data_IF_467445348717
#
_entry.id   IF_467445348717
#
_cell.length_a   1.000
_cell.length_b   1.000
_cell.length_c   1.000
_cell.angle_alpha   90.00
_cell.angle_beta   90.00
_cell.angle_gamma   90.00
#
_symmetry.space_group_name_H-M   'P 1'
#
loop_
_entity.id
_entity.type
_entity.pdbx_description
1 polymer ?
#
# COMPACT_ATOMS: atom_id res chain seq x y z
N UNK A 1 -1.37 17.18 7.72
CA UNK A 1 -1.16 15.75 8.01
C UNK A 1 -1.45 14.78 6.73
N UNK A 2 -2.57 14.90 5.70
CA UNK A 2 -2.98 14.25 4.89
C UNK A 2 -1.99 14.42 3.28
N UNK A 3 -2.20 15.74 3.03
CA UNK A 3 -1.21 15.99 1.22
C UNK A 3 -0.47 17.07 1.38
N UNK A 4 0.28 17.30 3.12
CA UNK A 4 0.83 18.56 2.59
C UNK A 4 2.43 18.28 3.16
N UNK A 5 2.64 16.78 3.64
CA UNK A 5 4.20 16.40 3.61
C UNK A 5 5.09 16.22 2.21
N UNK A 6 6.51 16.39 2.45
CA UNK A 6 7.45 16.68 1.69
C UNK A 6 8.39 15.09 2.51
N UNK A 7 8.94 14.73 1.54
CA UNK A 7 10.33 13.52 2.03
C UNK A 7 10.66 12.93 0.33
N UNK A 8 11.76 12.22 0.76
CA UNK A 8 12.10 11.21 -0.67
C UNK A 8 11.66 9.48 -0.44
N UNK A 9 11.58 9.16 -1.54
CA UNK A 9 11.43 7.78 -1.40
C UNK A 9 11.82 6.91 -0.37
N UNK A 10 13.30 6.91 -0.14
CA UNK A 10 13.87 6.30 0.53
C UNK A 10 12.99 6.25 2.49
N UNK A 11 13.02 7.80 2.60
CA UNK A 11 12.28 7.95 4.07
C UNK A 11 10.57 7.11 4.04
N UNK A 12 10.18 7.59 2.59
CA UNK A 12 8.69 6.57 2.67
C UNK A 12 8.73 4.97 3.01
N UNK A 13 9.89 4.50 2.16
CA UNK A 13 10.30 3.35 2.25
C UNK A 13 11.10 2.94 3.64
N UNK A 14 11.41 3.61 4.32
CA UNK A 14 11.76 3.49 6.12
C UNK A 14 10.66 3.31 6.57
N UNK A 15 9.73 3.98 6.39
CA UNK A 15 8.25 4.40 7.05
C UNK A 15 7.55 3.11 7.06
N UNK A 16 7.36 2.60 5.82
CA UNK A 16 6.35 1.40 5.45
C UNK A 16 7.06 -0.04 6.20
N UNK A 17 8.56 -0.19 5.76
CA UNK A 17 9.43 -1.01 6.63
C UNK A 17 9.26 -1.13 7.84
N UNK A 18 9.35 0.01 8.69
CA UNK A 18 9.06 -0.01 9.94
C UNK A 18 7.57 -1.00 10.62
N UNK A 19 6.84 -0.42 9.58
CA UNK A 19 5.37 -1.23 9.76
C UNK A 19 5.55 -2.77 9.77
N UNK A 20 6.08 -2.57 8.39
CA UNK A 20 6.17 -4.63 8.07
C UNK A 20 6.67 -5.07 9.22
N UNK A 21 7.83 -4.64 9.51
CA UNK A 21 8.87 -5.20 10.10
C UNK A 21 8.12 -5.38 11.60
N UNK A 22 7.31 -4.78 12.29
CA UNK A 22 6.13 -5.23 13.75
C UNK A 22 6.47 -3.65 13.88
N UNK A 23 7.06 -2.62 13.67
CA UNK A 23 6.85 -1.04 14.60
C UNK A 23 8.49 -0.67 14.92
N UNK A 24 9.10 -1.59 14.78
CA UNK A 24 10.79 -1.33 15.76
C UNK A 24 11.12 -0.46 16.51
N UNK A 25 11.59 0.96 16.44
CA UNK A 25 11.53 1.86 17.63
C UNK A 25 10.66 3.31 17.95
N UNK A 26 9.77 2.98 17.00
CA UNK A 26 8.81 3.77 16.68
C UNK A 26 7.14 3.56 17.26
N UNK A 27 7.00 2.40 16.68
CA UNK A 27 5.34 1.39 16.69
C UNK A 27 5.78 0.29 18.07
N UNK A 28 4.72 0.13 18.64
CA UNK A 28 5.02 -0.78 19.45
C UNK A 28 4.31 -2.10 18.59
N UNK A 29 4.48 -2.96 18.42
CA UNK A 29 4.29 -4.68 17.23
C UNK A 29 2.73 -4.32 17.37
N UNK A 30 1.89 -4.30 18.32
CA UNK A 30 0.38 -3.90 18.79
C UNK A 30 -0.28 -3.40 17.62
N UNK A 31 0.55 -2.05 17.43
CA UNK A 31 0.05 -0.60 16.94
C UNK A 31 0.85 -0.96 15.26
N UNK A 32 1.69 -1.66 15.24
CA UNK A 32 1.94 -1.75 13.63
C UNK A 32 0.68 -2.89 12.99
N UNK A 33 0.32 -4.03 13.89
CA UNK A 33 -0.28 -5.01 13.51
C UNK A 33 -2.01 -4.20 13.66
N UNK A 34 -2.11 -3.46 13.97
CA UNK A 34 -3.45 -2.54 14.28
C UNK A 34 -3.61 -1.42 12.72
N UNK A 35 -2.42 -1.30 12.06
CA UNK A 35 -2.63 0.08 10.53
C UNK A 35 -2.77 -1.06 10.24
N UNK A 36 -2.32 -2.46 9.33
CA UNK A 36 -2.89 -2.68 8.20
C UNK A 36 -3.99 -4.17 8.85
N UNK A 37 -4.43 -3.49 9.60
CA UNK A 37 -5.82 -4.86 9.76
C UNK A 37 -6.93 -4.05 9.27
N UNK A 38 -7.97 -4.85 8.74
CA UNK A 38 -9.06 -4.08 7.70
C UNK A 38 -9.84 -4.03 9.02
N UNK A 39 -10.89 -3.08 8.90
CA UNK A 39 -11.77 -2.36 9.61
C UNK A 39 -12.67 -2.01 8.94
N UNK A 40 -13.09 -2.47 8.32
CA UNK A 40 -14.37 -2.10 7.15
C UNK A 40 -15.43 -2.99 6.82
N UNK A 41 -15.04 -4.27 7.65
CA UNK A 41 -15.92 -5.54 7.58
C UNK A 41 -16.47 -6.00 5.78
N UNK A 42 -17.33 -5.89 5.37
CA UNK A 42 -18.07 -5.77 3.85
C UNK A 42 -18.83 -4.76 3.62
N UNK A 43 -18.18 -3.43 4.06
CA UNK A 43 -18.69 -2.16 3.44
C UNK A 43 -18.49 -2.11 2.46
N UNK A 44 -19.26 -1.70 0.97
CA UNK A 44 -19.11 -1.62 -0.13
C UNK A 44 -18.16 -0.03 0.01
N UNK A 45 -16.49 -0.14 -0.45
CA UNK A 45 -15.68 0.50 -0.69
C UNK A 45 -15.34 0.93 -2.45
N UNK A 46 -16.13 2.43 -2.99
CA UNK A 46 -15.68 3.12 -4.50
C UNK A 46 -14.59 3.24 -3.90
N UNK A 47 -13.30 3.48 -3.17
CA UNK A 47 -12.22 4.44 -3.32
C UNK A 47 -11.32 3.57 -3.66
N UNK A 48 -11.30 2.20 -3.18
CA UNK A 48 -10.19 0.84 -3.35
C UNK A 48 -10.23 -0.28 -4.45
N UNK A 49 -11.69 0.27 -5.10
CA UNK A 49 -12.48 -1.20 -5.64
C UNK A 49 -12.25 -2.54 -5.02
N UNK A 50 -12.93 -3.39 -5.82
CA UNK A 50 -13.47 -4.89 -5.00
C UNK A 50 -12.05 -5.89 -4.86
N UNK A 51 -12.33 -6.17 -3.93
CA UNK A 51 -11.40 -7.27 -3.11
C UNK A 51 -10.56 -6.66 -2.20
N UNK A 52 -10.60 -4.99 -2.04
CA UNK A 52 -9.67 -4.60 -0.92
C UNK A 52 -10.93 -4.10 0.02
N UNK A 53 -10.24 -4.00 1.14
CA UNK A 53 -10.86 -3.16 2.47
C UNK A 53 -10.16 -2.06 2.71
N UNK A 54 -10.23 -1.37 4.17
CA UNK A 54 -9.49 -0.57 4.87
C UNK A 54 -9.31 -0.38 6.09
N UNK A 55 -8.05 -0.51 6.18
CA UNK A 55 -7.30 -0.41 7.45
C UNK A 55 -7.08 1.09 8.51
N UNK A 56 -6.09 1.36 9.09
CA UNK A 56 -5.85 2.63 9.47
C UNK A 56 -5.01 3.43 8.89
N UNK A 57 -5.41 3.86 7.57
CA UNK A 57 -4.79 4.94 6.62
C UNK A 57 -4.05 4.29 5.17
N UNK A 58 -4.84 2.62 5.14
CA UNK A 58 -4.70 2.50 3.83
C UNK A 58 -5.13 1.12 3.33
N UNK A 59 -5.06 0.65 1.78
CA UNK A 59 -6.69 -0.20 1.52
C UNK A 59 -5.66 -1.50 1.98
N UNK A 60 -5.97 -2.48 2.40
CA UNK A 60 -6.06 -3.80 2.66
C UNK A 60 -6.71 -4.74 1.46
N UNK A 61 -5.88 -5.48 1.06
CA UNK A 61 -6.06 -6.73 -0.17
C UNK A 61 -6.29 -7.55 0.58
N UNK A 62 -7.54 -7.99 0.49
CA UNK A 62 -8.62 -8.97 0.97
C UNK A 62 -8.68 -10.42 0.47
N UNK A 63 -9.35 -10.08 -0.91
CA UNK A 63 -9.34 -11.07 -1.76
C UNK A 63 -8.82 -10.68 -3.72
N UNK A 64 -7.34 -11.47 -3.39
CA UNK A 64 -6.40 -10.98 -5.13
C UNK A 64 -7.14 -11.20 -6.13
N UNK A 65 -8.14 -12.31 -6.11
CA UNK A 65 -8.31 -13.06 -7.25
C UNK A 65 -9.83 -11.87 -7.84
N UNK A 66 -10.86 -11.49 -6.89
CA UNK A 66 -11.63 -10.18 -6.60
C UNK A 66 -11.08 -8.88 -7.12
N UNK A 67 -10.00 -8.76 -7.08
CA UNK A 67 -9.07 -7.12 -7.36
C UNK A 67 -8.62 -7.65 -8.52
N UNK A 68 -8.32 -8.83 -9.02
CA UNK A 68 -7.42 -8.75 -10.39
C UNK A 68 -5.89 -8.52 -9.87
N UNK A 69 -5.16 -8.75 -8.84
CA UNK A 69 -4.37 -8.55 -8.56
C UNK A 69 -3.00 -9.77 -8.12
N UNK A 70 -1.80 -9.62 -8.75
CA UNK A 70 -1.05 -11.01 -8.29
C UNK A 70 -0.34 -10.85 -7.10
N UNK A 71 -1.26 -10.03 -6.10
CA UNK A 71 -0.48 -9.43 -4.46
C UNK A 71 -1.03 -10.60 -3.93
N UNK A 72 -0.27 -10.89 -2.60
CA UNK A 72 -0.45 -12.12 -1.74
C UNK A 72 -1.73 -11.09 -0.67
N UNK A 73 -2.76 -12.11 -0.11
CA UNK A 73 -3.80 -11.86 0.60
C UNK A 73 -3.18 -10.56 1.91
N UNK A 74 -3.76 -9.68 2.49
CA UNK A 74 -2.90 -8.32 3.20
C UNK A 74 -1.88 -7.58 2.94
N UNK A 75 -1.11 -7.73 1.19
CA UNK A 75 -0.88 -6.80 1.21
C UNK A 75 -1.82 -5.26 0.87
N UNK A 76 -0.86 -4.19 1.67
CA UNK A 76 -1.80 -2.97 1.74
C UNK A 76 -1.09 -1.57 1.01
N UNK A 77 -1.79 -0.74 0.81
CA UNK A 77 -1.34 -0.28 -0.27
C UNK A 77 -2.07 1.32 -0.45
N UNK A 78 -1.23 2.02 -0.74
CA UNK A 78 -2.11 3.57 -1.22
C UNK A 78 -1.39 4.14 -2.30
N UNK A 79 -2.00 5.66 -2.42
CA UNK A 79 -1.36 6.14 -3.18
C UNK A 79 -1.28 7.86 -2.65
N UNK A 80 -0.73 8.66 -3.39
CA UNK A 80 -0.65 10.18 -3.68
C UNK A 80 -0.80 11.35 -4.98
N UNK A 81 -1.29 12.19 -4.62
CA UNK A 81 -2.18 12.28 -6.33
C UNK A 81 -1.53 13.53 -6.74
N UNK A 82 -0.23 13.68 -6.24
CA UNK A 82 1.19 14.08 -6.97
C UNK A 82 1.66 13.31 -7.49
N UNK A 83 1.76 12.07 -8.04
CA UNK A 83 1.92 10.91 -9.19
C UNK A 83 2.90 9.66 -7.98
N UNK A 84 1.92 9.45 -6.82
CA UNK A 84 2.66 8.39 -6.22
C UNK A 84 1.72 7.29 -5.91
N UNK A 85 2.90 5.87 -6.09
CA UNK A 85 1.79 4.63 -5.42
C UNK A 85 3.26 4.19 -4.50
N UNK A 86 2.66 2.83 -3.80
CA UNK A 86 3.10 1.97 -2.97
C UNK A 86 2.17 0.86 -2.34
N UNK A 87 3.02 -0.28 -2.15
CA UNK A 87 2.35 -1.02 -1.41
C UNK A 87 3.34 -2.13 -0.58
N UNK A 88 2.64 -2.99 0.60
CA UNK A 88 3.35 -3.61 1.01
C UNK A 88 2.86 -5.25 0.99
N UNK A 89 3.46 -6.09 0.70
CA UNK A 89 3.50 -7.42 0.45
C UNK A 89 4.08 -7.88 1.42
N UNK A 90 3.22 -8.42 2.87
CA UNK A 90 4.05 -9.35 4.09
C UNK A 90 4.41 -10.38 3.91
N UNK A 91 4.16 -11.27 2.68
CA UNK A 91 3.85 -12.83 2.70
C UNK A 91 5.34 -13.15 2.00
N UNK A 92 5.20 -11.81 0.61
CA UNK A 92 6.41 -11.95 0.09
C UNK A 92 7.76 -11.04 0.47
N UNK A 93 7.64 -10.61 1.47
CA UNK A 93 8.68 -9.61 2.45
C UNK A 93 9.02 -8.74 1.34
N UNK A 94 7.66 -7.95 0.80
CA UNK A 94 8.15 -7.11 -0.44
C UNK A 94 7.81 -5.34 -0.13
N UNK A 95 8.72 -4.18 0.07
CA UNK A 95 7.84 -2.75 0.12
C UNK A 95 8.17 -2.35 -1.46
N UNK A 96 7.23 -1.48 -1.94
CA UNK A 96 7.58 -1.05 -3.13
C UNK A 96 7.04 0.31 -2.86
N UNK A 97 7.77 1.45 -3.27
CA UNK A 97 7.60 2.64 -3.16
C UNK A 97 8.18 3.43 -4.91
N UNK A 98 7.35 3.94 -5.38
CA UNK A 98 7.33 4.42 -6.61
C UNK A 98 6.74 6.50 -6.52
N UNK A 99 7.53 6.81 -6.51
CA UNK A 99 7.68 8.10 -6.45
C UNK A 99 7.77 8.81 -7.79
N UNK A 100 6.93 9.57 -8.61
CA UNK A 100 6.89 10.53 -9.88
C UNK A 100 7.00 11.63 -9.63
N UNK A 101 6.48 12.13 -10.16
CA UNK A 101 6.57 14.02 -10.60
C UNK A 101 5.65 14.10 -11.43
N UNK A 102 4.38 13.37 -12.00
CA UNK A 102 3.60 13.20 -12.95
C UNK A 102 2.30 13.11 -12.20
N UNK A 103 1.90 13.76 -11.72
CA UNK A 103 -0.10 13.77 -11.37
C UNK A 103 -0.80 13.33 -12.61
N UNK A 104 -1.89 12.60 -12.73
CA UNK A 104 -2.20 11.20 -11.84
C UNK A 104 -1.52 9.99 -12.13
N UNK A 105 -0.56 10.13 -14.16
CA UNK A 105 -0.56 9.07 -13.60
C UNK A 105 0.53 7.65 -13.26
N UNK A 106 1.56 8.27 -11.90
CA UNK A 106 2.43 7.81 -10.93
C UNK A 106 1.40 7.44 -10.12
N UNK A 107 0.13 7.59 -10.16
CA UNK A 107 -1.08 7.36 -8.75
C UNK A 107 -1.76 6.20 -8.93
N UNK A 108 -2.11 6.15 -10.36
CA UNK A 108 -3.13 5.11 -10.67
C UNK A 108 -3.23 4.87 -12.13
N UNK A 109 -3.43 3.88 -12.71
CA UNK A 109 -3.13 3.38 -14.15
C UNK A 109 -2.19 2.68 -14.17
N UNK A 110 -1.96 3.08 -15.76
CA UNK A 110 -1.20 1.83 -16.65
C UNK A 110 0.17 1.97 -15.61
N UNK A 111 0.66 2.52 -15.18
CA UNK A 111 2.10 2.66 -14.96
C UNK A 111 2.23 2.05 -13.26
N UNK A 112 1.34 2.48 -12.31
CA UNK A 112 1.74 1.57 -11.02
C UNK A 112 1.29 -0.01 -11.14
N UNK A 113 0.03 -0.04 -11.97
CA UNK A 113 -0.16 -1.67 -12.29
C UNK A 113 0.95 -2.28 -12.91
N UNK A 114 1.68 -1.60 -14.37
CA UNK A 114 2.58 -2.26 -15.19
C UNK A 114 4.00 -2.64 -13.55
N UNK A 115 4.22 -1.60 -13.30
CA UNK A 115 5.61 -2.03 -11.63
C UNK A 115 5.45 -2.77 -11.13
N UNK A 116 3.64 -2.46 -10.84
CA UNK A 116 3.32 -3.78 -9.86
C UNK A 116 3.63 -5.56 -10.91
N UNK A 117 3.14 -5.50 -11.95
CA UNK A 117 3.15 -7.00 -12.67
C UNK A 117 4.48 -7.35 -12.96
N UNK A 118 5.71 -6.04 -13.34
CA UNK A 118 7.05 -6.16 -13.36
C UNK A 118 7.81 -7.16 -12.37
N UNK A 119 7.34 -6.76 -11.36
CA UNK A 119 8.23 -6.94 -9.83
C UNK A 119 7.59 -8.59 -9.34
N UNK A 120 6.03 -8.71 -10.02
CA UNK A 120 5.79 -10.01 -9.40
C UNK A 120 6.30 -11.35 -11.02
N UNK A 121 6.58 -10.79 -11.65
CA UNK A 121 6.87 -11.76 -13.01
C UNK A 121 7.97 -12.75 -12.36
N UNK A 122 8.32 -12.82 -11.98
CA UNK A 122 9.57 -13.95 -11.33
C UNK A 122 8.85 -14.91 -10.17
#
# INVERSE_FOLDING_TARGET
GGAGMAGTAADVLALLEVIRTGGGPVLSPGMAAAFVRPTTGNLPLDVTGPGWAFGLGASVLIDPALAGSPQSPGTWAWGGAYGHSWFVDPVRKLTVVAMTNTALAGMTGAFPDALRDAIYAD
#
